data_IF_754968017402
#
_entry.id   IF_754968017402
#
_cell.length_a   1.000
_cell.length_b   1.000
_cell.length_c   1.000
_cell.angle_alpha   90.00
_cell.angle_beta   90.00
_cell.angle_gamma   90.00
#
_symmetry.space_group_name_H-M   'P 1'
#
loop_
_entity.id
_entity.type
_entity.pdbx_description
1 polymer ?
#
# COMPACT_ATOMS: atom_id res chain seq x y z
N UNK A 1 -4.55 -2.91 9.67
CA UNK A 1 -3.89 -2.45 10.76
C UNK A 1 -4.66 -1.75 10.92
N UNK A 2 -4.60 -1.35 12.66
CA UNK A 2 -5.63 -0.41 12.86
C UNK A 2 -4.70 0.96 13.57
N UNK A 3 -5.85 2.03 12.72
CA UNK A 3 -5.70 3.55 12.35
C UNK A 3 -4.49 4.04 13.95
N UNK A 4 -4.55 3.72 15.21
CA UNK A 4 -3.57 3.92 15.84
C UNK A 4 -2.20 3.16 15.67
N UNK A 5 -2.10 1.90 15.17
CA UNK A 5 -0.86 1.69 14.36
C UNK A 5 -0.03 2.58 13.26
N UNK A 6 -1.12 3.01 12.82
CA UNK A 6 -0.51 3.26 11.23
C UNK A 6 -0.29 5.36 11.78
N UNK A 7 -0.78 5.90 12.86
CA UNK A 7 -0.69 7.47 13.48
C UNK A 7 0.68 6.95 14.48
N UNK A 8 1.27 6.22 15.24
CA UNK A 8 2.56 5.41 15.56
C UNK A 8 3.51 5.54 14.65
N UNK A 9 3.16 4.77 13.52
CA UNK A 9 4.45 4.55 12.70
C UNK A 9 4.74 6.31 11.61
N UNK A 10 3.57 7.06 11.68
CA UNK A 10 3.96 8.06 10.96
C UNK A 10 4.54 9.30 11.78
N UNK A 11 4.00 8.79 12.98
CA UNK A 11 5.13 9.89 13.89
C UNK A 11 6.24 9.36 14.36
N UNK A 12 7.01 8.26 14.08
CA UNK A 12 7.74 8.27 13.82
C UNK A 12 8.66 8.06 13.01
N UNK A 13 8.11 8.23 12.10
CA UNK A 13 9.07 8.69 10.13
C UNK A 13 9.16 10.26 10.42
N UNK A 14 7.80 10.79 10.82
CA UNK A 14 7.76 12.60 10.93
C UNK A 14 9.11 12.55 11.84
N UNK A 15 9.36 12.26 12.70
CA UNK A 15 10.31 12.28 13.71
C UNK A 15 11.93 11.42 13.54
N UNK A 16 12.09 10.82 12.07
CA UNK A 16 13.02 10.27 11.86
C UNK A 16 13.57 11.35 10.66
N UNK A 17 12.92 11.54 9.59
CA UNK A 17 12.79 12.95 8.87
C UNK A 17 13.17 13.82 9.09
N UNK A 18 12.30 14.35 10.41
CA UNK A 18 13.23 15.83 10.90
C UNK A 18 14.23 16.02 11.69
N UNK A 19 14.67 14.86 12.16
CA UNK A 19 15.91 14.85 13.45
C UNK A 19 16.94 14.50 12.01
N UNK A 20 17.16 13.72 11.76
CA UNK A 20 17.93 13.61 9.75
C UNK A 20 18.47 14.93 9.13
N UNK A 21 17.27 15.74 9.18
CA UNK A 21 17.81 16.91 8.42
C UNK A 21 16.72 17.09 6.95
N UNK A 22 15.96 15.89 7.04
CA UNK A 22 15.73 15.32 5.44
C UNK A 22 14.96 15.91 4.78
N UNK A 23 13.88 16.74 6.02
CA UNK A 23 12.80 17.77 5.78
C UNK A 23 12.98 18.61 6.82
N UNK A 24 13.28 19.94 6.68
CA UNK A 24 13.06 21.41 7.51
C UNK A 24 12.06 21.63 8.09
N UNK A 25 11.23 20.81 9.31
CA UNK A 25 9.85 21.03 9.75
C UNK A 25 10.04 22.61 10.42
N UNK A 26 9.02 23.53 9.30
CA UNK A 26 9.44 24.71 10.17
C UNK A 26 7.76 25.30 10.81
N UNK A 27 8.29 24.50 12.24
CA UNK A 27 7.00 24.45 13.45
C UNK A 27 6.06 23.15 13.28
N UNK A 28 5.94 22.35 12.73
CA UNK A 28 4.51 21.65 12.26
C UNK A 28 4.76 20.31 12.16
N UNK A 29 5.51 19.30 13.11
CA UNK A 29 5.78 17.97 12.54
C UNK A 29 4.52 17.03 13.10
N UNK A 30 3.95 17.78 13.56
CA UNK A 30 2.19 17.13 13.53
C UNK A 30 1.52 17.06 12.40
N UNK A 31 1.31 18.20 11.67
CA UNK A 31 1.01 18.12 10.10
C UNK A 31 1.60 17.10 9.00
N UNK A 32 3.24 17.15 9.57
CA UNK A 32 4.11 15.83 8.58
C UNK A 32 3.65 14.75 9.21
N UNK A 33 3.67 14.76 10.22
CA UNK A 33 2.83 12.99 10.48
C UNK A 33 1.24 13.17 10.37
N UNK A 34 0.65 13.72 10.27
CA UNK A 34 -0.96 13.92 9.86
C UNK A 34 -0.89 13.29 8.25
N UNK A 35 0.01 13.98 7.40
CA UNK A 35 0.15 13.71 5.99
C UNK A 35 0.86 12.41 5.93
N UNK A 36 2.03 11.67 6.34
CA UNK A 36 2.21 10.60 6.62
C UNK A 36 1.13 9.65 6.76
N UNK A 37 0.38 9.40 7.93
CA UNK A 37 -0.52 9.16 7.74
C UNK A 37 -1.38 8.43 6.74
N UNK A 38 -2.23 9.96 6.29
CA UNK A 38 -2.62 9.83 5.38
C UNK A 38 -2.02 9.47 3.83
N UNK A 39 -1.07 9.28 3.43
CA UNK A 39 -0.69 8.53 2.75
C UNK A 39 -0.14 7.23 2.66
N UNK A 40 -0.12 6.37 3.98
CA UNK A 40 0.12 5.03 4.55
C UNK A 40 -1.50 4.17 4.62
N UNK A 41 -2.09 5.46 4.86
CA UNK A 41 -3.94 4.56 4.80
C UNK A 41 -4.23 4.58 3.05
N UNK A 42 -3.96 5.86 2.80
CA UNK A 42 -3.96 5.56 1.47
C UNK A 42 -3.44 4.30 0.71
N UNK A 43 -2.03 4.27 0.64
CA UNK A 43 -1.56 2.95 0.31
C UNK A 43 -1.76 2.00 0.54
N UNK A 44 -2.45 1.63 1.94
CA UNK A 44 -3.44 0.62 2.18
C UNK A 44 -4.65 -0.12 1.41
N UNK A 45 -5.17 1.18 1.54
CA UNK A 45 -6.42 1.20 0.16
C UNK A 45 -6.35 1.18 -1.33
N UNK A 46 -5.18 1.24 -1.42
CA UNK A 46 -4.82 1.38 -2.90
C UNK A 46 -4.38 -0.05 -2.69
N UNK A 47 -3.67 -0.98 -2.18
CA UNK A 47 -3.01 -2.18 -2.56
C UNK A 47 -4.36 -3.14 -1.89
N UNK A 48 -5.09 -2.76 -1.46
CA UNK A 48 -6.02 -3.88 -1.39
C UNK A 48 -7.42 -3.65 -2.02
N UNK A 49 -7.18 -2.48 -2.79
CA UNK A 49 -7.89 -2.33 -4.58
C UNK A 49 -7.52 -3.54 -5.48
N UNK A 50 -6.08 -2.85 -5.05
CA UNK A 50 -5.28 -3.95 -6.25
C UNK A 50 -5.59 -5.23 -6.31
N UNK A 51 -5.22 -5.97 -4.86
CA UNK A 51 -5.87 -7.50 -4.48
C UNK A 51 -7.36 -7.63 -5.21
N UNK A 52 -8.41 -6.96 -4.77
CA UNK A 52 -9.66 -7.19 -5.03
C UNK A 52 -9.92 -7.48 -6.53
N UNK A 53 -8.90 -6.75 -7.30
CA UNK A 53 -9.19 -6.28 -8.69
C UNK A 53 -8.13 -7.73 -9.68
N UNK A 54 -7.07 -7.84 -8.71
CA UNK A 54 -6.47 -9.52 -9.33
C UNK A 54 -7.16 -10.72 -9.16
N UNK A 55 -8.46 -10.81 -7.67
CA UNK A 55 -8.86 -11.90 -7.57
C UNK A 55 -10.07 -11.92 -8.50
N UNK A 56 -10.59 -10.61 -9.01
CA UNK A 56 -11.54 -10.71 -9.73
C UNK A 56 -11.32 -11.04 -11.16
N UNK A 57 -9.83 -10.55 -11.54
CA UNK A 57 -9.58 -10.90 -12.80
C UNK A 57 -9.30 -12.63 -12.79
N UNK A 58 -8.67 -13.36 -11.70
CA UNK A 58 -8.71 -14.68 -11.98
C UNK A 58 -9.71 -15.03 -11.42
N UNK A 59 -11.22 -14.82 -11.05
CA UNK A 59 -12.33 -15.24 -11.07
C UNK A 59 -12.81 -15.45 -12.36
N UNK A 60 -12.67 -14.23 -13.03
CA UNK A 60 -13.21 -14.22 -14.49
C UNK A 60 -12.66 -15.62 -15.72
N UNK A 61 -11.65 -15.72 -15.20
CA UNK A 61 -10.75 -17.09 -16.17
C UNK A 61 -10.79 -18.05 -15.51
N UNK A 62 -11.69 -18.26 -14.25
CA UNK A 62 -11.76 -19.65 -13.27
C UNK A 62 -11.98 -20.51 -14.89
N UNK A 63 -13.05 -20.91 -15.44
CA UNK A 63 -12.98 -21.76 -15.90
C UNK A 63 -12.25 -22.16 -17.33
N UNK A 64 -10.96 -21.04 -17.57
CA UNK A 64 -9.74 -21.57 -18.10
C UNK A 64 -8.25 -22.24 -17.34
N UNK A 65 -8.48 -21.89 -15.87
CA UNK A 65 -7.38 -22.22 -15.43
C UNK A 65 -7.76 -23.06 -14.66
N UNK A 66 -8.43 -24.24 -14.97
CA UNK A 66 -8.94 -25.35 -13.84
C UNK A 66 -7.55 -26.71 -14.07
N UNK A 67 -7.19 -26.86 -13.22
CA UNK A 67 -5.88 -27.48 -12.19
C UNK A 67 -4.26 -26.38 -12.03
N UNK A 68 -4.81 -25.41 -12.62
CA UNK A 68 -3.73 -24.76 -11.96
C UNK A 68 -4.27 -23.77 -10.12
N UNK A 69 -3.04 -23.45 -9.91
CA UNK A 69 -2.62 -22.97 -8.54
C UNK A 69 -3.73 -21.50 -8.59
N UNK A 70 -4.70 -21.21 -7.98
CA UNK A 70 -5.39 -20.31 -7.80
C UNK A 70 -4.41 -19.23 -7.36
N UNK A 71 -3.76 -18.97 -6.22
CA UNK A 71 -2.88 -18.53 -5.08
C UNK A 71 -1.53 -17.98 -6.14
N UNK A 72 -1.17 -18.41 -7.07
CA UNK A 72 -0.01 -18.29 -8.13
C UNK A 72 -0.63 -17.54 -9.37
N UNK A 73 -1.93 -17.38 -9.34
CA UNK A 73 -2.47 -17.00 -10.39
C UNK A 73 -2.89 -15.31 -10.39
N UNK A 74 -3.40 -15.44 -8.40
CA UNK A 74 -3.89 -14.25 -8.30
C UNK A 74 -2.50 -13.10 -7.88
N UNK A 75 -1.48 -14.10 -7.86
CA UNK A 75 -0.18 -13.17 -7.53
C UNK A 75 0.02 -13.20 -8.88
N UNK A 76 0.75 -13.23 -10.03
CA UNK A 76 0.86 -12.97 -10.92
C UNK A 76 0.08 -11.91 -11.46
N UNK A 77 -1.15 -11.99 -11.43
CA UNK A 77 -1.82 -10.50 -11.86
C UNK A 77 -1.58 -9.62 -11.01
N UNK A 78 -1.78 -9.88 -9.79
CA UNK A 78 -1.09 -8.52 -9.15
C UNK A 78 -0.11 -7.81 -9.31
N UNK A 79 1.22 -9.04 -9.08
CA UNK A 79 2.23 -8.51 -9.47
C UNK A 79 2.27 -7.69 -11.08
N UNK A 80 1.73 -8.10 -12.15
CA UNK A 80 1.60 -7.45 -13.29
C UNK A 80 0.74 -5.78 -12.93
N UNK A 81 -0.73 -5.90 -12.61
CA UNK A 81 -0.88 -4.93 -11.80
C UNK A 81 -0.02 -3.91 -11.45
N UNK A 82 0.41 -4.10 -10.11
CA UNK A 82 1.76 -3.08 -9.81
C UNK A 82 2.14 -2.39 -10.32
N UNK A 83 3.12 -3.44 -11.22
CA UNK A 83 3.73 -2.83 -12.82
C UNK A 83 3.19 -1.60 -13.54
N UNK A 84 2.05 -2.09 -13.73
CA UNK A 84 1.83 -1.19 -15.06
C UNK A 84 0.86 0.17 -14.09
N UNK A 85 0.92 0.29 -12.97
CA UNK A 85 0.50 1.58 -12.35
C UNK A 85 1.27 2.00 -11.06
N UNK A 86 2.65 1.97 -11.40
CA UNK A 86 3.84 2.18 -10.79
C UNK A 86 3.79 1.87 -8.85
N UNK A 87 3.08 0.92 -8.75
CA UNK A 87 2.32 0.10 -7.42
C UNK A 87 3.48 -0.36 -6.60
N UNK A 88 4.13 0.06 -5.82
CA UNK A 88 5.59 -0.73 -4.90
C UNK A 88 4.56 -2.04 -4.02
N UNK A 89 5.10 -3.26 -5.00
CA UNK A 89 4.41 -4.49 -3.93
C UNK A 89 5.55 -5.19 -3.18
#
# INVERSE_FOLDING_TARGET
MRDNEIQRLAQITARGLCAHGFIQAKGDQGRIASRISEIIAKSFADEAALIAEAERLAATHARQMVGMDRERIVRGILERLARERDFPL
#
